data_IF_017305942625
#
_entry.id   IF_017305942625
#
_cell.length_a   1.000
_cell.length_b   1.000
_cell.length_c   1.000
_cell.angle_alpha   90.00
_cell.angle_beta   90.00
_cell.angle_gamma   90.00
#
_symmetry.space_group_name_H-M   'P 1'
#
loop_
_entity.id
_entity.type
_entity.pdbx_description
1 polymer ?
#
# COMPACT_ATOMS: atom_id res chain seq x y z
N UNK A 1 -11.60 3.96 -4.81
CA UNK A 1 -11.29 4.42 -2.99
C UNK A 1 -9.91 4.62 -3.30
N UNK A 2 -9.37 5.81 -2.58
CA UNK A 2 -7.77 5.22 -2.17
C UNK A 2 -8.01 5.82 -0.67
N UNK A 3 -7.09 5.41 0.24
CA UNK A 3 -7.01 5.23 1.22
C UNK A 3 -4.99 5.15 1.80
N UNK A 4 -4.91 5.97 2.00
CA UNK A 4 -3.25 6.79 2.90
C UNK A 4 -3.15 6.25 4.12
N UNK A 5 -2.59 5.42 4.69
CA UNK A 5 -1.98 5.26 5.84
C UNK A 5 -0.77 5.85 5.78
N UNK A 6 -0.75 7.14 6.91
CA UNK A 6 0.56 8.15 7.06
C UNK A 6 0.41 8.43 8.25
N UNK A 7 1.68 8.42 8.62
CA UNK A 7 1.70 9.21 10.20
C UNK A 7 4.29 9.57 10.11
N UNK A 8 4.50 10.76 10.68
CA UNK A 8 5.58 10.94 10.61
C UNK A 8 6.74 9.73 12.00
N UNK A 9 6.06 9.25 12.05
CA UNK A 9 6.82 8.32 13.33
C UNK A 9 6.96 7.17 12.65
N UNK A 10 8.58 6.42 12.06
CA UNK A 10 8.30 5.55 11.99
C UNK A 10 8.31 4.39 13.00
N UNK A 11 8.19 3.43 12.78
CA UNK A 11 7.94 2.06 13.84
C UNK A 11 5.87 2.07 14.94
N UNK A 12 5.28 3.31 13.90
CA UNK A 12 3.98 3.64 14.38
C UNK A 12 2.73 2.68 14.14
N UNK A 13 3.25 1.56 13.33
CA UNK A 13 2.30 0.81 13.14
C UNK A 13 1.38 0.66 11.67
N UNK A 14 1.80 1.59 10.81
CA UNK A 14 1.35 2.08 9.71
C UNK A 14 1.82 0.70 8.50
N UNK A 15 2.59 0.11 8.02
CA UNK A 15 2.85 -0.99 7.37
C UNK A 15 1.85 -2.01 8.18
N UNK A 16 1.62 -2.50 9.25
CA UNK A 16 1.07 -3.34 9.97
C UNK A 16 -0.42 -3.29 9.56
N UNK A 17 -1.25 -1.71 9.84
CA UNK A 17 -2.59 -1.55 9.58
C UNK A 17 -2.94 -1.57 7.84
N UNK A 18 -1.97 -0.92 6.83
CA UNK A 18 -2.10 -1.69 5.75
C UNK A 18 -2.34 -2.89 5.47
N UNK A 19 -1.27 -3.64 5.41
CA UNK A 19 -1.31 -5.36 5.17
C UNK A 19 -2.42 -5.84 5.92
N UNK A 20 -2.93 -5.52 7.05
CA UNK A 20 -4.30 -5.95 7.72
C UNK A 20 -5.48 -5.68 6.58
N UNK A 21 -5.59 -4.30 6.28
CA UNK A 21 -6.92 -3.86 5.58
C UNK A 21 -6.35 -4.31 3.90
N UNK A 22 -5.33 -4.52 3.32
CA UNK A 22 -5.27 -5.31 2.12
C UNK A 22 -5.86 -6.71 2.37
N UNK A 23 -5.43 -7.24 3.20
CA UNK A 23 -5.70 -8.77 3.42
C UNK A 23 -7.55 -8.60 3.77
N UNK A 24 -7.91 -8.08 4.37
CA UNK A 24 -9.15 -7.96 5.36
C UNK A 24 -10.14 -7.76 3.61
N UNK A 25 -9.93 -6.60 3.00
CA UNK A 25 -10.70 -6.01 1.65
C UNK A 25 -10.53 -7.27 0.40
N UNK A 26 -9.32 -8.13 0.32
CA UNK A 26 -9.23 -8.83 -0.60
C UNK A 26 -9.87 -10.40 -0.09
N UNK A 27 -10.16 -10.40 1.14
CA UNK A 27 -10.81 -11.74 1.88
C UNK A 27 -12.15 -11.63 1.43
N UNK A 28 -12.72 -10.26 1.49
CA UNK A 28 -14.00 -9.14 0.92
C UNK A 28 -14.32 -9.53 -0.85
N UNK A 29 -13.59 -10.51 -1.28
CA UNK A 29 -13.42 -10.15 -2.89
C UNK A 29 -13.62 -8.82 -3.44
N UNK A 30 -12.67 -7.86 -3.16
CA UNK A 30 -12.97 -6.38 -3.17
C UNK A 30 -11.83 -6.77 -4.36
N UNK A 31 -11.39 -6.02 -5.40
CA UNK A 31 -10.55 -5.35 -6.15
C UNK A 31 -9.49 -4.78 -5.45
N UNK A 32 -8.30 -4.76 -5.27
CA UNK A 32 -7.16 -4.17 -4.54
C UNK A 32 -5.69 -4.49 -4.76
N UNK A 33 -5.34 -3.19 -4.50
CA UNK A 33 -3.79 -2.58 -4.84
C UNK A 33 -3.41 -2.24 -3.83
N UNK A 34 -2.01 -2.37 -3.38
CA UNK A 34 -1.01 -1.77 -2.08
C UNK A 34 -0.13 -0.74 -3.34
N UNK A 35 0.07 -0.06 -2.65
CA UNK A 35 1.21 1.05 -3.08
C UNK A 35 1.89 1.24 -1.78
N UNK A 36 3.33 0.79 -1.98
CA UNK A 36 4.25 0.54 -1.46
C UNK A 36 5.37 1.85 -1.62
N UNK A 37 5.21 3.29 -0.54
CA UNK A 37 6.32 4.14 -1.11
C UNK A 37 7.35 4.40 0.19
N UNK A 38 7.36 3.34 0.86
CA UNK A 38 8.80 3.55 2.09
C UNK A 38 9.66 2.86 1.18
N UNK A 39 11.12 2.73 1.06
CA UNK A 39 12.47 2.03 0.60
C UNK A 39 12.53 1.03 0.81
N UNK A 40 12.00 1.06 2.83
CA UNK A 40 12.74 -0.09 3.21
C UNK A 40 11.23 -1.48 2.79
N UNK A 41 10.19 -1.37 2.16
CA UNK A 41 9.05 -2.26 1.51
C UNK A 41 9.21 -3.64 2.32
N UNK A 42 8.27 -2.93 3.65
CA UNK A 42 7.82 -4.05 4.36
C UNK A 42 7.15 -4.80 4.12
N UNK A 43 5.96 -4.18 3.11
CA UNK A 43 4.96 -4.74 2.47
C UNK A 43 5.33 -5.64 1.54
N UNK A 44 6.28 -5.18 0.65
CA UNK A 44 7.17 -6.45 -0.22
C UNK A 44 7.52 -7.98 0.64
N UNK A 45 8.27 -7.60 1.63
CA UNK A 45 8.69 -8.73 2.11
C UNK A 45 7.65 -9.80 2.76
N UNK A 46 6.31 -9.36 3.24
CA UNK A 46 5.20 -10.03 3.47
C UNK A 46 4.56 -10.68 2.51
N UNK A 47 4.84 -9.81 1.49
CA UNK A 47 3.46 -10.62 0.27
C UNK A 47 4.51 -11.28 -0.49
N UNK A 48 5.54 -11.78 -0.32
CA UNK A 48 6.87 -12.68 -0.87
C UNK A 48 6.95 -14.15 0.02
N UNK A 49 6.61 -14.14 1.37
CA UNK A 49 6.70 -15.11 2.07
C UNK A 49 5.30 -15.47 2.18
N UNK A 50 4.15 -14.41 2.31
CA UNK A 50 2.72 -15.22 2.09
C UNK A 50 2.14 -15.82 0.65
N UNK A 51 2.86 -15.52 -0.70
CA UNK A 51 3.20 -16.06 -2.12
C UNK A 51 4.27 -17.58 -1.61
N UNK A 52 4.35 -17.85 -0.62
CA UNK A 52 4.57 -19.38 -0.53
C UNK A 52 3.59 -20.72 0.19
N UNK A 53 2.56 -19.79 -0.09
CA UNK A 53 1.37 -20.22 1.22
C UNK A 53 0.16 -20.52 -0.24
N UNK A 54 -0.84 -20.94 0.78
CA UNK A 54 -1.88 -21.36 -0.35
C UNK A 54 -3.05 -20.42 0.01
N UNK A 55 -2.60 -19.15 0.72
CA UNK A 55 -3.47 -18.28 1.29
C UNK A 55 -3.78 -17.27 -0.41
N UNK A 56 -4.72 -16.39 -0.24
CA UNK A 56 -4.52 -15.12 -0.99
C UNK A 56 -4.09 -14.05 -0.74
N UNK A 57 -3.45 -13.67 -2.22
CA UNK A 57 -2.52 -12.54 -2.16
C UNK A 57 -2.59 -10.76 -2.53
N UNK A 58 -2.06 -10.20 -2.51
CA UNK A 58 -2.60 -9.18 -3.42
C UNK A 58 -1.67 -8.21 -4.11
N UNK A 59 -2.12 -7.58 -4.98
CA UNK A 59 -0.97 -6.87 -6.36
C UNK A 59 -0.63 -5.62 -5.40
N UNK A 60 0.99 -5.66 -5.56
CA UNK A 60 1.83 -5.05 -4.48
C UNK A 60 2.65 -4.20 -5.67
N UNK A 61 2.41 -2.58 -5.47
CA UNK A 61 3.60 -1.53 -6.41
C UNK A 61 4.40 -0.92 -5.37
N UNK A 62 5.62 -0.97 -5.76
CA UNK A 62 6.63 -0.36 -5.07
C UNK A 62 7.16 0.50 -5.92
N UNK A 63 6.79 2.02 -5.36
CA UNK A 63 7.22 3.50 -6.28
C UNK A 63 8.02 4.36 -5.26
N UNK A 64 9.16 5.28 -5.20
CA UNK A 64 9.38 6.42 -4.63
C UNK A 64 9.17 7.51 -5.50
N UNK A 65 9.37 8.76 -5.16
CA UNK A 65 9.14 9.86 -5.93
C UNK A 65 7.88 10.02 -6.66
N UNK A 66 7.34 10.37 -7.80
CA UNK A 66 6.26 10.72 -8.32
C UNK A 66 5.26 9.13 -8.31
N UNK A 67 4.33 9.63 -7.67
CA UNK A 67 3.74 8.41 -7.61
C UNK A 67 2.05 8.79 -8.72
N UNK A 68 1.82 9.88 -8.67
CA UNK A 68 0.60 10.12 -9.28
C UNK A 68 0.10 9.35 -10.50
N UNK A 69 0.68 9.53 -11.77
CA UNK A 69 0.49 8.81 -12.80
C UNK A 69 -0.05 7.20 -12.69
N UNK A 70 1.15 6.82 -11.46
CA UNK A 70 0.58 5.28 -10.94
C UNK A 70 -0.78 4.97 -10.42
N UNK A 71 -0.86 6.28 -9.59
CA UNK A 71 -2.46 6.02 -8.90
C UNK A 71 -3.18 6.36 -10.19
N UNK A 72 -3.39 7.12 -11.08
CA UNK A 72 -4.59 7.70 -12.18
C UNK A 72 -4.50 6.08 -12.86
N UNK A 73 -3.48 5.11 -13.21
CA UNK A 73 -3.29 3.83 -13.84
C UNK A 73 -4.17 3.29 -13.26
N UNK A 74 -3.98 3.20 -11.65
CA UNK A 74 -4.58 2.24 -10.88
C UNK A 74 -6.19 2.68 -10.60
N UNK A 75 -6.52 3.85 -10.67
CA UNK A 75 -8.03 4.09 -9.85
C UNK A 75 -9.48 3.82 -11.49
N UNK A 76 -8.45 3.44 -12.41
CA UNK A 76 -9.80 2.42 -13.51
C UNK A 76 -9.39 1.06 -13.49
N UNK A 77 -8.41 0.87 -12.47
CA UNK A 77 -8.67 -0.49 -12.27
C UNK A 77 -8.98 -1.17 -11.07
N UNK A 78 -8.85 -0.55 -9.70
CA UNK A 78 -9.05 -1.06 -8.62
C UNK A 78 -10.29 -0.32 -7.90
N UNK A 79 -10.89 -1.06 -6.91
CA UNK A 79 -12.00 -0.65 -5.85
C UNK A 79 -11.38 -0.03 -5.02
N UNK A 80 -10.30 -0.42 -4.33
CA UNK A 80 -9.50 -0.02 -2.95
C UNK A 80 -7.87 0.31 -3.43
N UNK A 81 -7.23 1.27 -3.54
CA UNK A 81 -5.57 1.74 -3.57
C UNK A 81 -5.55 2.04 -1.99
N UNK A 82 -4.90 0.89 -1.67
CA UNK A 82 -3.90 1.46 -0.06
C UNK A 82 -2.83 1.92 -0.47
N UNK A 83 -2.23 2.96 0.36
CA UNK A 83 -1.00 3.42 0.24
C UNK A 83 -0.41 3.58 1.82
N UNK A 84 0.71 2.96 1.57
CA UNK A 84 1.59 2.78 2.53
C UNK A 84 2.54 3.85 2.17
N UNK A 85 2.64 4.82 3.31
CA UNK A 85 3.63 5.96 3.42
C UNK A 85 4.82 6.03 4.25
N UNK A 86 6.39 6.04 4.00
CA UNK A 86 7.47 6.46 4.67
C UNK A 86 6.83 7.25 5.79
N UNK A 87 7.81 6.44 6.92
CA UNK A 87 7.55 7.11 8.75
C UNK A 87 8.45 8.47 8.44
N UNK A 88 7.97 9.56 7.87
CA UNK A 88 8.64 10.78 7.50
C UNK A 88 7.55 11.52 7.01
N UNK A 89 7.41 13.27 7.49
CA UNK A 89 6.59 13.92 6.18
C UNK A 89 7.67 14.22 4.75
N UNK A 90 7.21 13.38 3.97
CA UNK A 90 7.56 13.62 2.20
C UNK A 90 7.12 14.13 1.46
N UNK A 91 7.54 14.45 -0.07
CA UNK A 91 6.67 14.78 -0.58
C UNK A 91 5.51 13.88 -0.99
N UNK A 92 6.05 12.75 -1.54
CA UNK A 92 5.26 11.05 -1.60
C UNK A 92 4.25 11.57 -0.34
N UNK A 93 4.56 11.40 0.28
CA UNK A 93 3.19 10.93 1.77
C UNK A 93 2.10 12.55 1.68
N UNK A 94 2.63 13.61 1.27
CA UNK A 94 1.95 14.99 0.73
C UNK A 94 0.85 14.53 -0.33
N UNK A 95 1.59 13.75 -1.22
CA UNK A 95 1.16 13.77 -2.78
C UNK A 95 0.08 12.48 -2.15
N UNK A 96 0.26 11.84 -1.64
CA UNK A 96 -0.71 10.57 -1.51
C UNK A 96 -1.84 10.65 -0.69
N UNK A 97 -2.11 12.10 -0.46
CA UNK A 97 -3.14 12.49 0.55
C UNK A 97 -3.62 13.90 -0.15
N UNK A 98 -3.05 14.06 -1.36
CA UNK A 98 -4.45 14.79 -2.16
C UNK A 98 -4.69 14.18 -3.73
#
# INVERSE_FOLDING_TARGET
MIITIANEKGGSGKSTLCLNLCVQLLLDKKDIAALDTDSQKSLEVFNNIRSETSLPNFTLFNRTGNITDTLKQMMDKYEYILIDTKGENSKESQRAMY
#
